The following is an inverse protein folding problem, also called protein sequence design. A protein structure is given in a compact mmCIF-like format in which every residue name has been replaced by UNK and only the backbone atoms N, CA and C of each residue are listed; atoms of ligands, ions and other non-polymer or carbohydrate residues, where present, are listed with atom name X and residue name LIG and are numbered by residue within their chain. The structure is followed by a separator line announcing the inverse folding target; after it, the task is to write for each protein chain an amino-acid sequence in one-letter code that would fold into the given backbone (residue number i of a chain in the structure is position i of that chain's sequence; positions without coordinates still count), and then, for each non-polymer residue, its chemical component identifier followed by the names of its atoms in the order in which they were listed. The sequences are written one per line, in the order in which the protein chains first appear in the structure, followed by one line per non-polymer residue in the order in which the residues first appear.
data_IF_031690055380
#
_entry.id   IF_031690055380
#
_cell.length_a   1.000
_cell.length_b   1.000
_cell.length_c   1.000
_cell.angle_alpha   90.00
_cell.angle_beta   90.00
_cell.angle_gamma   90.00
#
_symmetry.space_group_name_H-M   'P 1'
#
loop_
_entity.id
_entity.type
_entity.pdbx_description
1 polymer ?
#
# COMPACT_ATOMS: atom_id res chain seq x y z
N UNK A 1 4.95 21.04 -26.27
CA UNK A 1 4.48 19.56 -25.81
C UNK A 1 4.78 19.85 -24.09
N UNK A 2 4.16 19.93 -23.86
CA UNK A 2 4.36 19.63 -22.10
C UNK A 2 3.87 17.99 -21.90
N UNK A 3 5.26 17.25 -21.75
CA UNK A 3 5.05 15.70 -21.22
C UNK A 3 4.64 15.17 -19.54
N UNK A 4 3.54 15.27 -18.99
CA UNK A 4 3.08 14.33 -18.19
C UNK A 4 3.67 12.86 -18.06
N UNK A 5 4.66 13.07 -17.36
CA UNK A 5 5.81 11.60 -17.43
C UNK A 5 4.47 10.91 -15.75
N UNK A 6 3.46 10.01 -16.05
CA UNK A 6 3.07 9.51 -15.15
C UNK A 6 3.77 8.00 -14.68
N UNK A 7 4.33 8.08 -13.50
CA UNK A 7 4.73 6.69 -13.24
C UNK A 7 4.05 6.11 -12.95
N UNK A 8 3.57 4.56 -14.16
CA UNK A 8 2.75 3.67 -13.31
C UNK A 8 3.34 1.71 -13.33
N UNK A 9 3.62 1.83 -11.98
CA UNK A 9 4.27 0.17 -11.55
C UNK A 9 2.92 -0.93 -12.39
N UNK A 10 3.17 -0.98 -13.28
CA UNK A 10 2.22 -1.68 -14.34
C UNK A 10 2.17 -3.74 -13.35
N UNK A 11 1.77 -3.69 -12.27
CA UNK A 11 1.17 -5.31 -11.66
C UNK A 11 0.46 -5.67 -12.48
N UNK A 12 0.78 -6.79 -13.51
CA UNK A 12 0.46 -7.96 -14.08
C UNK A 12 -0.77 -8.79 -13.12
N UNK A 13 -1.84 -8.53 -12.74
CA UNK A 13 -2.77 -9.37 -11.87
C UNK A 13 -3.39 -10.55 -12.90
N UNK A 14 -3.12 -11.70 -12.56
CA UNK A 14 -3.64 -12.96 -12.81
C UNK A 14 -4.60 -12.99 -12.14
N UNK A 15 -5.70 -13.12 -13.63
CA UNK A 15 -7.11 -13.52 -12.80
C UNK A 15 -7.06 -15.08 -12.85
N UNK A 16 -7.52 -15.28 -11.46
CA UNK A 16 -7.54 -16.77 -11.24
C UNK A 16 -8.94 -16.55 -11.58
N UNK A 17 -9.61 -17.45 -12.87
CA UNK A 17 -11.23 -17.93 -12.89
C UNK A 17 -11.45 -18.93 -11.98
N UNK A 18 -11.85 -18.75 -11.16
CA UNK A 18 -12.58 -20.09 -10.14
C UNK A 18 -14.03 -20.23 -11.47
N UNK A 19 -13.64 -21.71 -11.42
CA UNK A 19 -14.81 -22.34 -11.89
C UNK A 19 -16.18 -22.57 -10.95
N UNK A 20 -17.29 -22.16 -11.12
CA UNK A 20 -18.63 -22.06 -10.36
C UNK A 20 -19.18 -22.80 -11.06
N UNK A 21 -19.75 -24.60 -10.52
CA UNK A 21 -20.01 -25.85 -10.78
C UNK A 21 -21.78 -25.30 -11.17
N UNK A 22 -21.61 -26.32 -12.43
CA UNK A 22 -22.85 -26.56 -13.19
C UNK A 22 -23.72 -26.33 -11.76
N UNK A 23 -24.81 -25.92 -12.06
CA UNK A 23 -26.28 -26.30 -11.34
C UNK A 23 -27.72 -25.00 -11.07
N UNK A 24 -28.31 -24.09 -12.07
CA UNK A 24 -29.18 -23.30 -11.80
C UNK A 24 -29.65 -23.68 -13.48
N UNK A 25 -30.87 -24.46 -12.95
CA UNK A 25 -32.17 -24.23 -13.89
C UNK A 25 -32.75 -23.21 -15.09
N UNK A 26 -32.60 -23.54 -16.32
CA UNK A 26 -33.44 -22.69 -17.29
C UNK A 26 -34.60 -21.78 -16.70
N UNK A 27 -33.71 -20.41 -16.80
CA UNK A 27 -34.68 -19.30 -17.11
C UNK A 27 -34.65 -18.21 -18.14
N UNK A 28 -35.59 -18.51 -19.18
CA UNK A 28 -35.84 -17.68 -20.53
C UNK A 28 -35.83 -16.26 -20.02
N UNK A 29 -34.48 -15.64 -20.82
CA UNK A 29 -34.39 -14.09 -20.51
C UNK A 29 -35.04 -13.49 -21.86
N UNK A 30 -36.16 -12.78 -21.32
CA UNK A 30 -36.46 -11.87 -22.99
C UNK A 30 -35.89 -10.92 -23.49
N UNK A 31 -36.11 -10.96 -24.70
CA UNK A 31 -35.52 -9.93 -25.92
C UNK A 31 -35.49 -8.22 -25.29
N UNK A 32 -34.63 -8.00 -25.41
CA UNK A 32 -34.60 -6.39 -25.15
C UNK A 32 -34.77 -5.81 -26.57
N UNK A 33 -35.95 -4.76 -26.24
CA UNK A 33 -36.49 -4.32 -27.64
C UNK A 33 -35.35 -3.30 -27.84
N UNK A 34 -35.02 -2.61 -28.74
CA UNK A 34 -34.38 -1.65 -29.39
C UNK A 34 -34.80 0.00 -29.19
N UNK A 35 -34.81 0.77 -28.59
CA UNK A 35 -35.14 1.92 -28.86
C UNK A 35 -34.17 3.11 -29.60
N UNK A 36 -34.73 4.22 -30.12
CA UNK A 36 -34.33 4.80 -31.53
C UNK A 36 -33.00 5.69 -31.09
N UNK A 37 -32.33 5.92 -32.36
CA UNK A 37 -31.20 6.26 -32.88
C UNK A 37 -31.62 7.89 -32.18
N UNK A 38 -30.12 8.68 -31.21
CA UNK A 38 -30.52 9.71 -30.91
C UNK A 38 -29.72 10.49 -32.02
N UNK A 39 -29.82 11.34 -32.80
CA UNK A 39 -29.65 12.42 -34.00
C UNK A 39 -28.71 13.00 -33.07
N UNK A 40 -27.29 13.18 -33.64
CA UNK A 40 -26.50 14.06 -32.57
C UNK A 40 -26.68 15.30 -33.20
N UNK A 41 -26.21 16.15 -32.22
CA UNK A 41 -26.41 17.61 -32.38
C UNK A 41 -24.69 17.58 -32.38
N UNK A 42 -24.40 17.84 -33.17
CA UNK A 42 -22.84 18.25 -34.19
C UNK A 42 -22.49 19.89 -32.73
N UNK A 43 -22.26 20.02 -32.08
CA UNK A 43 -21.60 20.95 -30.92
C UNK A 43 -19.92 20.92 -31.35
N UNK A 44 -19.90 21.55 -32.16
CA UNK A 44 -18.29 21.30 -32.75
C UNK A 44 -17.07 22.28 -32.10
N UNK A 45 -17.00 21.16 -31.15
CA UNK A 45 -16.22 21.64 -30.06
C UNK A 45 -14.85 20.51 -30.46
N UNK A 46 -13.67 20.94 -31.07
CA UNK A 46 -12.26 19.87 -31.50
C UNK A 46 -11.91 20.19 -29.88
N UNK A 47 -12.32 19.26 -29.32
CA UNK A 47 -11.87 18.88 -27.62
C UNK A 47 -9.99 18.07 -28.66
N UNK A 48 -9.34 18.75 -28.73
CA UNK A 48 -8.26 18.54 -28.62
C UNK A 48 -7.66 17.07 -27.67
N UNK A 49 -8.08 15.99 -28.10
CA UNK A 49 -7.98 15.09 -26.97
C UNK A 49 -6.41 14.60 -26.94
N UNK A 50 -6.26 15.22 -26.02
CA UNK A 50 -4.35 15.18 -24.89
C UNK A 50 -4.18 13.55 -24.73
N UNK A 51 -3.48 13.26 -26.30
CA UNK A 51 -3.39 11.81 -26.25
C UNK A 51 -2.21 11.10 -25.59
N UNK A 52 -2.53 10.53 -24.02
CA UNK A 52 -1.60 10.26 -23.24
C UNK A 52 -0.94 9.04 -23.26
N UNK A 53 0.04 8.97 -23.50
CA UNK A 53 1.14 7.46 -23.80
C UNK A 53 2.10 6.97 -23.03
N UNK A 54 1.92 5.70 -22.37
CA UNK A 54 2.49 5.45 -21.36
C UNK A 54 3.52 4.57 -22.09
N UNK A 55 4.83 5.23 -21.16
CA UNK A 55 6.38 5.00 -21.42
C UNK A 55 6.78 4.19 -20.22
N UNK A 56 8.20 3.35 -20.68
CA UNK A 56 8.69 2.87 -19.50
C UNK A 56 9.53 3.76 -19.21
N UNK A 57 9.84 4.53 -17.29
CA UNK A 57 10.42 5.32 -17.15
C UNK A 57 11.55 5.02 -16.79
N UNK A 58 12.17 3.50 -16.68
CA UNK A 58 13.02 3.03 -16.72
C UNK A 58 13.55 1.67 -17.27
N UNK A 59 13.94 1.86 -18.70
CA UNK A 59 13.64 0.77 -19.84
C UNK A 59 14.88 -0.23 -19.51
N UNK A 60 16.31 0.38 -18.55
CA UNK A 60 17.24 -0.27 -18.47
C UNK A 60 17.38 -1.31 -16.82
N UNK A 61 16.59 -1.41 -16.25
CA UNK A 61 15.94 -1.72 -14.71
C UNK A 61 14.69 -2.81 -14.91
N UNK A 62 15.24 -3.81 -14.06
CA UNK A 62 13.93 -5.04 -13.82
C UNK A 62 13.66 -5.13 -12.30
N UNK A 63 12.81 -5.66 -12.09
CA UNK A 63 12.88 -5.63 -10.66
C UNK A 63 12.03 -7.25 -10.57
N UNK A 64 12.11 -8.01 -9.32
CA UNK A 64 11.26 -9.11 -9.35
C UNK A 64 10.32 -9.11 -8.50
N UNK A 65 9.08 -9.08 -8.76
CA UNK A 65 7.80 -8.92 -7.99
C UNK A 65 7.95 -7.55 -7.13
N UNK A 66 7.69 -6.31 -7.80
CA UNK A 66 8.20 -4.92 -7.38
C UNK A 66 6.19 -4.68 -6.37
N UNK A 67 6.30 -4.52 -5.25
CA UNK A 67 4.96 -4.22 -4.82
C UNK A 67 4.59 -2.84 -4.75
N UNK A 68 6.02 -1.85 -4.42
CA UNK A 68 5.66 -0.63 -3.73
C UNK A 68 6.62 0.24 -4.39
N UNK A 69 6.62 1.79 -4.79
CA UNK A 69 8.02 2.42 -4.90
C UNK A 69 7.91 3.79 -4.72
N UNK A 70 8.82 4.24 -4.18
CA UNK A 70 8.95 5.24 -3.25
C UNK A 70 9.88 6.38 -3.92
N UNK A 71 10.04 7.66 -3.44
CA UNK A 71 10.95 8.54 -3.07
C UNK A 71 11.43 9.04 -1.92
N UNK A 72 12.89 8.85 -1.42
CA UNK A 72 13.41 9.11 -0.36
C UNK A 72 12.93 10.63 -0.40
N UNK A 73 12.61 11.18 0.96
CA UNK A 73 11.67 12.67 1.21
C UNK A 73 13.07 13.41 1.34
N UNK A 74 14.47 13.35 1.15
CA UNK A 74 15.33 14.02 1.76
C UNK A 74 16.14 14.83 0.20
N UNK A 75 15.79 15.30 -1.02
CA UNK A 75 16.18 15.71 -2.06
C UNK A 75 16.63 15.00 -2.74
N UNK A 76 17.52 13.34 -1.95
CA UNK A 76 18.45 12.26 -3.00
C UNK A 76 18.47 12.31 -4.44
N UNK A 77 17.12 12.40 -4.84
CA UNK A 77 17.03 12.04 -6.32
C UNK A 77 17.00 10.73 -6.95
N UNK A 78 16.77 9.90 -5.65
CA UNK A 78 16.63 8.43 -5.34
C UNK A 78 15.50 7.90 -5.64
N UNK A 79 15.34 6.78 -6.28
CA UNK A 79 13.73 5.50 -6.05
C UNK A 79 13.95 4.24 -5.39
N UNK A 80 13.02 4.18 -4.97
CA UNK A 80 13.39 2.84 -3.80
C UNK A 80 12.18 2.01 -4.14
N UNK A 81 12.44 0.72 -4.41
CA UNK A 81 11.14 -0.33 -4.85
C UNK A 81 11.26 -1.47 -4.21
N UNK A 82 10.03 -1.60 -3.58
CA UNK A 82 9.87 -2.63 -2.63
C UNK A 82 9.65 -4.15 -3.60
N UNK A 83 10.50 -5.38 -3.24
CA UNK A 83 10.47 -6.63 -3.66
C UNK A 83 9.72 -7.56 -2.94
N UNK A 84 8.51 -8.23 -3.27
CA UNK A 84 7.77 -8.97 -2.34
C UNK A 84 8.64 -9.72 -1.36
N UNK A 85 10.02 -10.43 -1.72
CA UNK A 85 11.29 -11.32 -0.94
C UNK A 85 11.77 -10.83 -0.09
N UNK A 86 11.49 -9.58 0.29
CA UNK A 86 11.68 -8.61 1.59
C UNK A 86 13.16 -7.49 1.18
N UNK A 87 13.07 -7.51 -0.11
CA UNK A 87 14.45 -6.49 -0.09
C UNK A 87 14.02 -4.83 -0.78
N UNK A 88 14.70 -4.41 -0.56
CA UNK A 88 13.77 -2.78 -0.72
C UNK A 88 15.35 -2.22 -1.81
N UNK A 89 15.12 -2.27 -3.28
CA UNK A 89 15.96 -1.74 -4.39
C UNK A 89 16.10 0.06 -4.31
N UNK A 90 17.71 0.66 -4.20
CA UNK A 90 17.70 2.06 -4.60
C UNK A 90 17.98 2.21 -6.40
N UNK A 91 17.93 2.98 -6.46
CA UNK A 91 18.55 3.66 -7.83
C UNK A 91 18.60 4.93 -8.13
N UNK A 92 19.10 5.66 -8.76
CA UNK A 92 19.39 7.35 -9.10
C UNK A 92 17.93 7.35 -10.23
N UNK A 93 16.96 8.46 -9.90
CA UNK A 93 15.47 8.95 -10.75
C UNK A 93 16.72 9.66 -11.74
N UNK A 94 16.94 8.53 -12.88
CA UNK A 94 17.51 8.89 -14.25
C UNK A 94 16.88 7.29 -14.94
N UNK A 95 15.99 7.97 -15.90
CA UNK A 95 15.87 7.12 -17.52
C UNK A 95 17.08 6.42 -17.92
N UNK A 96 18.13 6.88 -17.94
CA UNK A 96 19.43 5.92 -18.44
C UNK A 96 19.89 5.23 -17.37
N UNK A 97 19.42 5.57 -15.65
CA UNK A 97 19.76 4.16 -15.24
C UNK A 97 19.66 2.95 -15.08
N UNK A 98 20.69 2.16 -15.07
CA UNK A 98 21.22 0.46 -15.64
C UNK A 98 22.13 -0.39 -14.42
N UNK A 99 21.84 0.00 -13.03
CA UNK A 99 21.58 -0.46 -12.05
C UNK A 99 20.68 -0.25 -10.87
N UNK A 100 20.80 -1.52 -9.85
CA UNK A 100 20.15 -0.93 -8.93
C UNK A 100 20.84 -1.28 -7.77
N UNK A 101 21.28 -1.28 -6.29
CA UNK A 101 21.72 -1.11 -4.88
C UNK A 101 20.43 -1.86 -4.36
N UNK A 102 20.73 -2.89 -3.21
CA UNK A 102 19.87 -3.63 -2.39
C UNK A 102 20.24 -1.86 -1.49
N UNK A 103 18.90 -1.58 -0.73
CA UNK A 103 18.88 -0.22 0.42
C UNK A 103 18.82 -1.04 1.45
N UNK A 104 17.41 -2.39 1.43
CA UNK A 104 17.64 -3.30 2.65
C UNK A 104 17.15 -4.88 2.12
N UNK A 105 17.67 -5.58 2.93
CA UNK A 105 17.45 -6.75 3.31
C UNK A 105 16.74 -7.57 4.54
N UNK A 106 15.77 -7.99 4.43
CA UNK A 106 15.20 -8.71 5.44
C UNK A 106 15.75 -10.00 5.78
N UNK A 107 15.93 -10.80 4.42
CA UNK A 107 16.32 -12.20 4.99
C UNK A 107 15.19 -12.83 4.62
N UNK A 108 14.83 -14.19 5.26
CA UNK A 108 13.70 -14.89 5.17
C UNK A 108 12.78 -14.58 5.56
N UNK A 109 11.67 -14.23 4.75
CA UNK A 109 10.30 -13.82 4.99
C UNK A 109 9.23 -14.56 4.30
N UNK A 110 8.36 -14.62 4.97
CA UNK A 110 7.02 -15.48 4.18
C UNK A 110 6.43 -14.73 2.60
N UNK A 111 6.51 -15.63 2.04
CA UNK A 111 5.77 -15.29 0.43
C UNK A 111 4.81 -15.36 -0.10
N UNK A 112 4.05 -16.23 0.60
CA UNK A 112 3.14 -17.46 0.17
C UNK A 112 1.81 -16.18 -0.28
N UNK A 113 0.81 -16.67 -1.58
CA UNK A 113 -0.01 -16.28 -1.41
C UNK A 113 -0.18 -14.48 -1.62
N UNK A 114 -0.56 -13.19 -0.43
CA UNK A 114 0.19 -11.87 -0.48
C UNK A 114 0.83 -12.18 0.75
N UNK A 115 1.54 -12.42 0.99
CA UNK A 115 2.78 -12.35 1.91
C UNK A 115 4.04 -12.12 1.78
N UNK A 116 5.36 -10.95 2.29
CA UNK A 116 5.72 -10.37 1.42
C UNK A 116 6.71 -8.83 2.66
N UNK A 117 7.13 -8.38 1.44
CA UNK A 117 7.53 -6.51 2.11
C UNK A 117 6.64 -5.79 0.97
N UNK A 118 5.44 -5.41 1.53
CA UNK A 118 4.09 -5.01 0.72
C UNK A 118 3.95 -3.92 1.09
N UNK A 119 4.79 -3.15 1.62
CA UNK A 119 4.63 -1.14 1.93
C UNK A 119 6.05 -0.98 2.81
N UNK A 120 6.20 -0.01 2.50
CA UNK A 120 7.21 1.13 3.00
C UNK A 120 6.79 2.76 2.96
N UNK A 121 7.26 3.33 3.97
CA UNK A 121 7.51 4.85 3.92
C UNK A 121 8.69 5.45 4.46
N UNK A 122 9.30 6.23 3.86
CA UNK A 122 10.11 7.08 4.68
C UNK A 122 9.36 7.80 5.70
N UNK A 123 10.21 8.34 6.76
CA UNK A 123 9.27 9.38 7.60
C UNK A 123 9.33 11.06 6.98
N UNK A 124 8.19 11.79 7.18
CA UNK A 124 8.36 12.85 6.90
C UNK A 124 9.30 14.08 7.45
N UNK A 125 10.33 13.43 8.36
CA UNK A 125 11.74 14.48 8.78
C UNK A 125 13.02 13.21 8.66
N UNK A 126 12.73 12.31 7.37
CA UNK A 126 13.88 11.25 7.09
C UNK A 126 15.07 11.97 6.94
N UNK A 127 15.34 13.02 6.11
CA UNK A 127 17.13 13.86 6.26
C UNK A 127 17.05 14.39 7.64
N UNK A 128 16.41 13.87 8.38
CA UNK A 128 17.01 14.41 9.80
C UNK A 128 17.34 13.42 10.12
N UNK A 129 16.28 12.36 10.63
CA UNK A 129 16.44 11.34 11.38
C UNK A 129 16.65 10.06 10.72
N UNK A 130 16.87 10.33 9.46
CA UNK A 130 17.25 8.67 8.81
C UNK A 130 15.88 7.38 9.38
N UNK A 131 14.64 8.12 9.44
CA UNK A 131 13.81 6.73 9.86
C UNK A 131 13.18 6.42 8.91
N UNK A 132 12.77 4.93 8.28
CA UNK A 132 11.83 4.58 7.60
C UNK A 132 11.12 3.77 8.28
N UNK A 133 10.14 3.16 7.63
CA UNK A 133 8.99 2.32 8.28
C UNK A 133 8.76 1.23 7.14
N UNK A 134 8.76 -0.33 7.56
CA UNK A 134 8.03 -1.33 6.19
C UNK A 134 7.12 -2.33 7.15
N UNK A 135 6.01 -2.17 5.98
CA UNK A 135 5.38 -3.43 6.59
C UNK A 135 5.39 -4.73 5.72
N UNK A 136 5.92 -5.90 6.65
CA UNK A 136 5.88 -7.19 5.89
C UNK A 136 5.90 -8.27 6.67
N UNK A 137 5.52 -9.73 6.29
CA UNK A 137 5.14 -10.87 6.71
C UNK A 137 6.78 -11.58 7.48
N UNK A 138 7.07 -11.65 8.61
CA UNK A 138 7.93 -13.02 8.50
C UNK A 138 7.38 -13.99 8.64
N UNK A 139 8.23 -15.37 8.49
CA UNK A 139 7.62 -16.67 8.66
C UNK A 139 7.51 -16.87 10.16
N UNK A 140 6.23 -16.43 9.97
CA UNK A 140 4.95 -16.64 11.53
C UNK A 140 3.32 -16.35 10.68
N UNK A 141 2.39 -16.16 11.35
CA UNK A 141 1.39 -16.22 11.50
C UNK A 141 1.28 -14.22 11.65
N UNK A 142 1.72 -13.83 11.62
CA UNK A 142 1.91 -12.50 11.99
C UNK A 142 2.15 -11.24 10.92
N UNK A 143 2.19 -10.11 10.50
CA UNK A 143 2.47 -9.18 9.81
C UNK A 143 2.92 -7.67 10.84
N UNK A 144 4.27 -7.23 10.69
CA UNK A 144 4.81 -6.53 11.46
C UNK A 144 4.84 -5.10 10.62
N UNK A 145 4.46 -4.28 11.66
CA UNK A 145 5.05 -2.86 11.16
C UNK A 145 6.65 -2.74 11.79
N UNK A 146 7.46 -2.44 11.22
CA UNK A 146 8.46 -2.23 11.77
C UNK A 146 9.20 -0.96 11.30
N UNK A 147 10.00 -0.23 12.38
CA UNK A 147 10.80 1.00 11.64
C UNK A 147 12.47 0.50 11.58
N UNK A 148 13.09 1.04 10.49
CA UNK A 148 14.67 1.07 10.62
C UNK A 148 15.35 2.13 10.41
N UNK A 149 16.66 1.93 10.57
CA UNK A 149 17.38 3.56 10.41
C UNK A 149 17.91 3.45 8.83
N UNK A 150 18.53 4.51 8.40
CA UNK A 150 19.67 4.59 7.57
C UNK A 150 20.85 4.59 7.81
N UNK A 151 21.75 3.97 7.24
CA UNK A 151 22.89 3.64 7.61
C UNK A 151 23.93 5.34 7.82
N UNK A 152 24.72 5.15 9.05
CA UNK A 152 25.11 6.54 9.24
C UNK A 152 26.29 6.52 8.40
N UNK A 153 26.85 5.64 7.57
CA UNK A 153 28.54 5.73 7.36
C UNK A 153 28.27 5.74 5.42
N UNK A 154 26.76 4.98 5.25
CA UNK A 154 26.58 5.52 3.72
C UNK A 154 25.11 5.38 3.59
N UNK A 155 24.46 6.63 3.19
CA UNK A 155 22.75 6.75 2.94
C UNK A 155 22.53 6.44 2.23
N UNK A 156 22.83 5.30 1.37
CA UNK A 156 22.51 4.76 -0.11
C UNK A 156 21.78 3.20 0.78
N UNK A 157 22.35 2.70 2.10
CA UNK A 157 22.48 1.49 2.70
C UNK A 157 21.12 1.52 4.09
N UNK A 158 20.43 1.01 4.50
CA UNK A 158 19.68 0.67 5.76
C UNK A 158 20.75 -0.19 6.41
N UNK A 159 20.57 0.69 7.50
CA UNK A 159 21.17 -0.47 8.95
C UNK A 159 20.10 -1.75 9.29
N UNK A 160 20.34 -3.01 8.67
CA UNK A 160 18.69 -3.88 8.93
C UNK A 160 19.40 -4.35 10.46
N UNK A 161 20.28 -4.20 11.51
CA UNK A 161 20.12 -4.43 13.08
C UNK A 161 19.60 -2.94 13.70
N UNK A 162 18.81 -1.98 13.16
CA UNK A 162 18.64 -0.84 13.33
C UNK A 162 16.62 -1.20 13.77
N UNK A 163 16.14 -2.60 13.36
CA UNK A 163 15.07 -2.61 13.36
C UNK A 163 14.65 -2.79 15.19
N UNK A 164 13.62 -2.04 14.85
CA UNK A 164 11.96 -1.72 16.19
C UNK A 164 10.79 -2.09 15.70
N UNK A 165 10.11 -2.87 16.08
CA UNK A 165 8.85 -3.42 15.83
C UNK A 165 8.42 -2.19 16.45
N UNK A 166 7.13 -1.58 15.63
CA UNK A 166 6.16 -0.92 16.14
C UNK A 166 4.94 -1.41 16.04
N UNK A 167 4.49 -2.35 15.56
CA UNK A 167 3.01 -2.78 15.46
C UNK A 167 3.38 -4.39 14.79
N UNK A 168 2.43 -5.37 15.77
CA UNK A 168 2.49 -6.44 15.35
C UNK A 168 1.15 -6.46 15.13
N UNK A 169 0.55 -7.28 14.53
CA UNK A 169 -0.59 -7.44 13.63
C UNK A 169 -1.30 -8.90 13.67
N UNK A 170 -2.14 -9.65 13.84
CA UNK A 170 -1.81 -11.37 13.63
C UNK A 170 -3.23 -11.35 12.35
N UNK A 171 -2.30 -12.31 11.47
CA UNK A 171 -2.84 -12.78 10.39
C UNK A 171 -3.45 -14.19 10.47
N UNK A 172 -4.56 -14.39 10.04
CA UNK A 172 -5.22 -16.00 10.44
C UNK A 172 -4.89 -16.55 9.14
N UNK A 173 -4.98 -15.61 7.61
CA UNK A 173 -4.66 -16.67 6.58
C UNK A 173 -3.57 -15.47 5.77
N UNK A 174 -2.81 -16.43 4.52
CA UNK A 174 -1.83 -15.51 3.93
C UNK A 174 -2.05 -14.95 2.44
N UNK A 175 -3.82 -14.61 2.54
CA UNK A 175 -4.54 -13.40 1.68
C UNK A 175 -4.87 -12.26 2.82
N UNK A 176 -5.52 -11.01 2.00
CA UNK A 176 -6.13 -9.73 2.49
C UNK A 176 -5.33 -9.19 3.45
N UNK A 177 -3.92 -8.75 3.44
CA UNK A 177 -2.71 -8.39 4.02
C UNK A 177 -2.95 -6.99 4.14
N UNK A 178 -3.30 -6.43 3.19
CA UNK A 178 -3.04 -4.81 2.70
C UNK A 178 -1.68 -4.62 2.79
N UNK A 179 -1.57 -3.63 3.59
CA UNK A 179 0.56 -2.95 3.88
C UNK A 179 0.87 -2.25 3.39
N UNK A 180 0.17 -0.90 2.58
CA UNK A 180 0.32 0.29 2.57
C UNK A 180 0.52 0.96 4.14
N UNK A 181 2.06 1.41 3.76
CA UNK A 181 2.49 2.63 4.70
C UNK A 181 2.11 3.80 4.42
N UNK A 182 1.82 4.95 4.83
CA UNK A 182 1.83 6.18 4.02
C UNK A 182 1.92 7.30 5.12
N UNK A 183 2.38 8.42 5.51
CA UNK A 183 2.08 9.69 6.35
C UNK A 183 1.54 10.68 5.65
N UNK A 184 0.42 10.82 6.68
CA UNK A 184 -0.76 12.08 6.48
C UNK A 184 0.14 13.41 6.42
N UNK A 185 -0.56 14.43 5.94
CA UNK A 185 -0.34 15.72 6.08
C UNK A 185 -0.09 16.12 7.46
N UNK A 186 -1.17 15.55 8.70
CA UNK A 186 -0.65 15.51 10.18
C UNK A 186 0.24 15.28 10.63
N UNK A 187 1.02 14.56 10.01
CA UNK A 187 1.87 13.62 10.00
C UNK A 187 2.32 12.47 10.76
N UNK A 188 1.01 12.26 10.65
CA UNK A 188 0.87 10.43 11.41
C UNK A 188 1.36 9.36 10.36
N UNK A 189 1.74 8.09 10.66
CA UNK A 189 1.86 7.25 10.05
C UNK A 189 0.77 6.34 9.89
N UNK A 190 -0.71 6.30 8.54
CA UNK A 190 -1.61 5.41 8.49
C UNK A 190 -0.95 4.42 7.67
N UNK A 191 -1.80 3.07 8.26
CA UNK A 191 -1.40 1.45 7.89
C UNK A 191 -2.44 1.00 7.15
N UNK A 192 -2.72 0.37 5.82
CA UNK A 192 -3.41 0.10 5.50
C UNK A 192 -3.65 -1.89 5.87
N UNK A 193 -4.70 -2.29 6.39
CA UNK A 193 -4.72 -3.84 7.04
C UNK A 193 -5.47 -4.34 6.41
N UNK A 194 -6.19 -5.41 5.83
CA UNK A 194 -7.08 -5.92 5.17
C UNK A 194 -7.76 -6.78 6.22
N UNK A 195 -8.89 -7.97 6.20
CA UNK A 195 -9.47 -8.66 7.15
C UNK A 195 -8.85 -9.70 7.57
N UNK A 196 -7.32 -10.04 7.29
CA UNK A 196 -6.61 -11.38 7.11
C UNK A 196 -7.55 -12.42 6.23
N UNK A 197 -8.35 -12.10 5.73
CA UNK A 197 -8.38 -13.49 4.34
C UNK A 197 -9.77 -14.32 4.66
N UNK A 198 -9.82 -15.36 3.48
CA UNK A 198 -11.19 -15.98 3.89
C UNK A 198 -11.55 -15.62 2.77
N UNK A 199 -12.62 -16.65 1.82
CA UNK A 199 -13.83 -15.96 0.71
C UNK A 199 -14.65 -15.03 1.90
N UNK A 200 -15.13 -14.26 1.82
CA UNK A 200 -16.26 -13.33 2.01
C UNK A 200 -16.55 -12.94 3.77
N UNK A 201 -15.18 -12.94 4.44
CA UNK A 201 -15.12 -12.62 5.60
C UNK A 201 -15.28 -13.50 6.76
N UNK A 202 -14.87 -14.71 6.43
CA UNK A 202 -15.42 -15.70 7.45
C UNK A 202 -15.69 -15.57 8.99
N UNK A 203 -14.19 -14.91 9.35
CA UNK A 203 -13.82 -14.66 11.23
C UNK A 203 -14.48 -13.68 11.06
N UNK A 204 -15.28 -12.77 10.60
CA UNK A 204 -16.20 -11.40 10.68
C UNK A 204 -15.40 -10.33 11.40
N UNK A 205 -13.94 -10.30 10.52
CA UNK A 205 -13.11 -9.63 11.49
C UNK A 205 -13.35 -7.76 10.56
N UNK A 206 -13.71 -7.50 9.36
CA UNK A 206 -13.96 -6.29 8.78
C UNK A 206 -14.82 -5.46 9.88
N UNK A 207 -15.46 -6.00 10.62
CA UNK A 207 -16.79 -5.34 11.22
C UNK A 207 -16.29 -5.62 13.19
N UNK A 208 -14.91 -5.99 13.22
CA UNK A 208 -15.11 -6.49 14.40
C UNK A 208 -14.06 -5.34 15.00
N UNK A 209 -14.25 -4.56 15.59
CA UNK A 209 -13.90 -3.01 16.35
C UNK A 209 -12.56 -3.54 17.13
N UNK A 210 -12.80 -4.62 18.25
CA UNK A 210 -11.25 -4.79 18.97
C UNK A 210 -10.40 -5.46 18.14
N UNK A 211 -9.78 -5.95 17.29
CA UNK A 211 -9.17 -6.13 16.31
C UNK A 211 -8.52 -5.15 15.47
N UNK A 212 -7.23 -5.54 14.91
CA UNK A 212 -6.86 -4.22 13.51
C UNK A 212 -6.83 -4.85 12.39
N UNK A 213 -7.75 -5.47 11.71
CA UNK A 213 -7.99 -6.48 10.39
C UNK A 213 -9.10 -5.91 9.82
N UNK A 214 -9.03 -5.32 8.80
CA UNK A 214 -10.44 -4.75 8.08
C UNK A 214 -10.28 -2.94 8.07
N UNK A 215 -9.02 -2.86 8.68
CA UNK A 215 -8.66 -0.98 9.03
C UNK A 215 -7.95 -0.34 8.29
N UNK A 216 -8.14 0.66 8.50
CA UNK A 216 -7.12 1.89 8.22
C UNK A 216 -6.90 2.18 9.83
N UNK A 217 -5.84 2.24 9.95
CA UNK A 217 -4.86 2.97 11.08
C UNK A 217 -4.38 3.87 11.30
N UNK A 218 -4.21 4.76 12.07
CA UNK A 218 -3.70 6.08 12.24
C UNK A 218 -2.76 6.40 13.59
N UNK A 219 -1.08 6.06 13.44
CA UNK A 219 -0.94 6.26 14.78
C UNK A 219 0.86 7.15 14.42
N UNK A 220 0.93 7.87 16.22
CA UNK A 220 2.18 8.79 16.16
C UNK A 220 3.51 7.86 16.49
N UNK A 221 3.90 7.63 15.39
CA UNK A 221 5.03 7.10 15.54
C UNK A 221 6.24 8.32 16.24
N UNK A 222 6.12 9.04 16.66
CA UNK A 222 7.24 10.17 16.78
C UNK A 222 7.09 10.02 18.16
N UNK A 223 6.48 9.31 18.89
CA UNK A 223 5.52 9.50 20.47
C UNK A 223 6.09 8.30 20.89
N UNK A 224 5.39 7.62 21.89
CA UNK A 224 5.95 6.48 22.39
C UNK A 224 4.43 6.33 23.72
N UNK A 225 4.00 5.71 24.15
CA UNK A 225 2.99 5.00 25.39
C UNK A 225 3.27 3.86 26.29
N UNK A 226 2.83 4.08 27.25
CA UNK A 226 3.24 2.60 28.43
C UNK A 226 2.67 1.34 27.43
N UNK A 227 4.15 0.47 27.31
CA UNK A 227 4.21 -0.78 26.77
C UNK A 227 3.62 -0.73 24.54
N UNK A 228 3.72 0.86 24.44
CA UNK A 228 3.71 0.64 22.97
C UNK A 228 4.79 1.56 22.56
N UNK A 229 5.41 1.70 21.26
CA UNK A 229 6.53 2.08 20.46
C UNK A 229 6.38 3.17 20.03
N UNK A 230 4.78 3.71 20.09
CA UNK A 230 3.97 4.50 19.54
C UNK A 230 3.40 5.09 20.23
N UNK A 231 2.32 6.21 19.85
CA UNK A 231 1.47 6.80 20.40
C UNK A 231 0.20 6.86 19.62
N UNK A 232 -1.57 6.88 20.67
CA UNK A 232 -2.45 7.21 19.88
C UNK A 232 -2.83 8.68 19.55
N UNK A 233 -3.04 9.10 18.51
CA UNK A 233 -3.74 10.45 18.16
C UNK A 233 -4.56 10.72 18.84
N UNK A 234 -4.34 11.76 19.80
CA UNK A 234 -5.97 12.37 20.33
C UNK A 234 -7.16 12.46 19.77
N UNK A 235 -7.40 12.54 18.42
CA UNK A 235 -8.36 12.53 17.59
C UNK A 235 -8.37 11.11 16.73
N UNK A 236 -8.03 10.88 16.93
CA UNK A 236 -8.57 9.38 16.52
C UNK A 236 -10.01 8.98 16.57
N UNK A 237 -10.86 8.60 15.44
CA UNK A 237 -12.41 8.88 15.68
C UNK A 237 -13.14 8.12 16.76
N UNK A 238 -12.17 6.76 17.18
CA UNK A 238 -12.85 5.90 18.60
C UNK A 238 -11.81 5.94 19.35
N UNK A 239 -10.98 6.86 19.91
CA UNK A 239 -10.04 6.88 21.19
C UNK A 239 -10.69 7.01 22.53
N UNK A 240 -12.14 7.29 22.50
CA UNK A 240 -12.96 7.13 23.69
C UNK A 240 -13.61 5.86 23.25
N UNK A 241 -14.14 5.11 22.20
CA UNK A 241 -15.11 4.24 22.19
C UNK A 241 -14.70 2.92 22.50
N UNK A 242 -16.23 2.41 23.55
CA UNK A 242 -16.09 1.46 24.50
C UNK A 242 -15.64 0.46 23.28
N UNK A 243 -14.90 -0.45 23.20
CA UNK A 243 -14.26 -1.97 22.75
C UNK A 243 -13.96 -1.31 21.13
N UNK A 244 -13.39 -0.44 20.70
CA UNK A 244 -12.63 0.08 20.01
C UNK A 244 -11.30 0.03 20.09
N UNK A 245 -9.99 -0.44 19.16
CA UNK A 245 -9.29 -0.17 19.14
C UNK A 245 -8.76 1.15 18.74
N UNK A 246 -7.63 2.05 19.66
CA UNK A 246 -7.71 2.77 19.33
C UNK A 246 -7.09 3.50 18.72
N UNK A 247 -6.34 2.59 17.86
CA UNK A 247 -5.15 2.83 16.76
C UNK A 247 -6.27 3.46 15.15
N UNK A 248 -7.39 2.57 15.65
CA UNK A 248 -8.29 2.48 14.06
C UNK A 248 -8.96 4.20 14.03
N UNK A 249 -8.77 4.51 12.69
CA UNK A 249 -9.12 5.57 11.75
C UNK A 249 -10.62 5.18 10.70
N UNK A 250 -10.38 4.15 10.56
CA UNK A 250 -11.56 3.57 10.01
C UNK A 250 -11.11 2.19 9.79
N UNK A 251 -12.71 1.69 9.29
CA UNK A 251 -13.00 0.35 9.59
C UNK A 251 -13.71 -0.15 8.37
N UNK A 252 -14.07 -1.65 8.46
CA UNK A 252 -14.89 -2.41 7.75
C UNK A 252 -14.99 -2.47 5.87
N UNK A 253 -13.30 -2.81 5.79
CA UNK A 253 -12.82 -2.88 4.79
C UNK A 253 -12.38 -4.57 4.65
N UNK A 254 -12.16 -4.89 3.11
CA UNK A 254 -11.73 -6.63 2.85
C UNK A 254 -10.40 -6.87 2.70
N UNK A 255 -9.81 -6.03 1.70
CA UNK A 255 -8.34 -5.64 1.70
C UNK A 255 -7.67 -4.51 1.16
N UNK A 256 -7.90 -3.41 1.75
CA UNK A 256 -7.58 -1.78 1.00
C UNK A 256 -5.85 -1.90 1.13
N UNK A 257 -5.85 -2.15 -0.10
CA UNK A 257 -4.48 -2.18 -0.56
C UNK A 257 -3.87 -0.95 -1.06
N UNK A 258 -3.92 -0.30 -1.60
CA UNK A 258 -3.29 1.17 -2.23
C UNK A 258 -4.05 2.29 -1.74
N UNK A 259 -3.12 3.08 -1.06
CA UNK A 259 -4.04 4.62 -0.27
C UNK A 259 -2.86 5.71 -0.93
N UNK A 260 -3.62 7.30 -1.06
CA UNK A 260 -3.23 8.05 -1.66
C UNK A 260 -3.27 9.16 -0.37
N UNK A 261 -2.53 9.95 -0.54
CA UNK A 261 -3.52 11.60 -0.04
C UNK A 261 -3.32 12.33 -0.84
N UNK A 262 -4.43 13.21 -1.04
CA UNK A 262 -4.80 14.70 -2.13
C UNK A 262 -4.03 15.32 -1.28
N UNK A 263 -3.05 15.89 -2.38
CA UNK A 263 -2.13 16.99 -1.66
C UNK A 263 -2.88 18.43 -1.54
N UNK A 264 -3.95 18.57 -2.38
CA UNK A 264 -4.41 20.02 -2.07
C UNK A 264 -5.46 20.22 -0.96
N UNK A 265 -6.13 18.84 -0.54
CA UNK A 265 -7.30 18.66 0.29
C UNK A 265 -7.10 18.12 1.94
N UNK A 266 -5.98 16.91 1.61
CA UNK A 266 -5.29 16.24 2.55
C UNK A 266 -6.05 15.08 2.63
N UNK A 267 -7.45 14.63 1.82
CA UNK A 267 -8.12 13.95 2.07
C UNK A 267 -7.21 12.18 1.82
N UNK A 268 -7.60 11.40 2.15
CA UNK A 268 -7.00 9.85 1.90
C UNK A 268 -8.00 9.15 0.95
N UNK A 269 -7.60 8.69 -0.01
CA UNK A 269 -8.45 7.70 -0.68
C UNK A 269 -7.00 6.20 -0.60
N UNK A 270 -8.74 5.42 -1.12
CA UNK A 270 -8.06 4.26 -0.45
C UNK A 270 -8.78 3.43 -1.43
N UNK A 271 -7.85 2.29 -2.34
CA UNK A 271 -8.61 1.10 -3.30
C UNK A 271 -8.54 -0.12 -2.43
N UNK A 272 -10.37 -0.55 -2.13
CA UNK A 272 -10.36 -2.14 -1.77
C UNK A 272 -10.43 -2.80 -2.97
N UNK A 273 -10.16 -4.25 -2.83
CA UNK A 273 -9.99 -5.56 -3.26
C UNK A 273 -10.91 -6.67 -2.96
#
# INVERSE_FOLDING_TARGET
MKYLRIVSLAIVTFYFLSCADDNAVDAEVPTETEDPQDQGDDDGQNDDEETITLVNAFPNLSFSQPLDLQSGNNNSNKIYVAEKKGTIKVFENNPEASTTETFLDLGNIATTSEQGLLGFAFHPNFSSNGFFYVFYTPVSSVALVSRFTVSQTDPRLADADSELVILEIPQPHTNHNGGQLAFGLDGYLYISVGDGGGAGDTDGNAQNRANLLGTILRIDVDNTQVNLNYSIPPDNPFVDGPDFRSEINAYGFRNPWRMSFDTQTGKLWTGDV
#
